data_IF_362090211492
#
_entry.id   IF_362090211492
#
_cell.length_a   1.000
_cell.length_b   1.000
_cell.length_c   1.000
_cell.angle_alpha   90.00
_cell.angle_beta   90.00
_cell.angle_gamma   90.00
#
_symmetry.space_group_name_H-M   'P 1'
#
loop_
_entity.id
_entity.type
_entity.pdbx_description
1 polymer ?
#
# COMPACT_ATOMS: atom_id res chain seq x y z
N UNK A 1 38.45 -77.96 -0.58
CA UNK A 1 38.56 -77.01 -1.76
C UNK A 1 39.50 -75.99 -2.17
N UNK A 2 40.18 -76.07 -3.16
CA UNK A 2 41.51 -75.21 -3.68
C UNK A 2 40.95 -74.11 -3.68
N UNK A 3 41.65 -72.97 -3.10
CA UNK A 3 41.60 -71.54 -3.23
C UNK A 3 41.19 -71.25 -4.50
N UNK A 4 41.46 -71.14 -6.02
CA UNK A 4 41.21 -71.05 -7.16
C UNK A 4 39.09 -71.38 -7.75
N UNK A 5 38.93 -72.57 -7.05
CA UNK A 5 37.73 -72.69 -7.24
C UNK A 5 36.57 -71.94 -6.26
N UNK A 6 37.11 -71.15 -5.31
CA UNK A 6 36.47 -69.86 -4.50
C UNK A 6 36.46 -68.74 -5.33
N UNK A 7 37.33 -68.79 -5.71
CA UNK A 7 37.74 -67.55 -6.58
C UNK A 7 36.72 -67.37 -8.24
N UNK A 8 36.49 -68.51 -8.61
CA UNK A 8 36.09 -68.51 -9.77
C UNK A 8 34.69 -68.47 -9.63
N UNK A 9 33.94 -68.84 -8.82
CA UNK A 9 32.61 -68.58 -8.05
C UNK A 9 32.19 -67.10 -7.62
N UNK A 10 32.89 -66.17 -7.16
CA UNK A 10 33.07 -65.06 -6.46
C UNK A 10 32.91 -64.19 -7.82
N UNK A 11 33.45 -64.28 -8.54
CA UNK A 11 33.74 -63.61 -10.06
C UNK A 11 32.60 -63.79 -10.96
N UNK A 12 31.63 -65.00 -10.82
CA UNK A 12 30.48 -65.31 -11.72
C UNK A 12 29.41 -64.71 -11.19
N UNK A 13 29.03 -64.62 -9.78
CA UNK A 13 28.53 -63.99 -9.12
C UNK A 13 27.96 -62.40 -9.65
N UNK A 14 29.50 -61.36 -9.75
CA UNK A 14 29.37 -60.32 -9.78
C UNK A 14 28.86 -59.94 -11.06
N UNK A 15 28.84 -60.94 -11.93
CA UNK A 15 28.54 -60.78 -13.64
C UNK A 15 27.10 -60.91 -13.89
N UNK A 16 26.27 -61.47 -13.01
CA UNK A 16 25.14 -61.66 -13.30
C UNK A 16 24.38 -60.53 -13.20
N UNK A 17 22.83 -60.40 -13.75
CA UNK A 17 22.53 -59.25 -14.43
C UNK A 17 21.44 -58.85 -12.82
N UNK A 18 21.30 -57.75 -12.49
CA UNK A 18 21.26 -57.04 -11.38
C UNK A 18 19.54 -57.11 -11.16
N UNK A 19 18.71 -57.77 -11.62
CA UNK A 19 17.20 -58.55 -11.39
C UNK A 19 17.45 -59.45 -10.77
N UNK A 20 18.68 -60.09 -10.37
CA UNK A 20 17.86 -61.40 -9.02
C UNK A 20 17.99 -61.00 -7.84
N UNK A 21 18.57 -59.63 -7.70
CA UNK A 21 18.95 -59.07 -6.20
C UNK A 21 18.14 -59.29 -5.20
N UNK A 22 17.24 -59.53 -5.35
CA UNK A 22 15.60 -59.12 -4.62
C UNK A 22 15.53 -60.24 -3.28
N UNK A 23 16.43 -61.07 -2.93
CA UNK A 23 16.14 -62.14 -1.68
C UNK A 23 17.73 -62.57 -1.10
N UNK A 24 17.99 -62.35 -0.17
CA UNK A 24 19.09 -62.67 0.76
C UNK A 24 18.62 -64.30 1.21
N UNK A 25 17.51 -64.83 1.30
CA UNK A 25 17.25 -66.15 1.27
C UNK A 25 17.72 -67.34 0.16
N UNK A 26 17.47 -66.86 -1.03
CA UNK A 26 17.82 -67.48 -2.24
C UNK A 26 19.84 -67.97 -2.41
N UNK A 27 20.40 -66.55 -1.82
CA UNK A 27 21.88 -66.87 -1.75
C UNK A 27 22.28 -68.13 -1.26
N UNK A 28 22.02 -67.70 0.01
CA UNK A 28 21.75 -69.10 1.42
C UNK A 28 21.66 -70.30 0.46
N UNK A 29 20.60 -70.23 0.26
CA UNK A 29 19.84 -71.57 -0.41
C UNK A 29 20.95 -72.58 -1.53
N UNK A 30 21.58 -71.17 -2.49
CA UNK A 30 22.48 -71.60 -3.61
C UNK A 30 23.54 -72.18 -3.11
N UNK A 31 24.02 -71.71 -1.72
CA UNK A 31 25.77 -72.33 -1.51
C UNK A 31 25.70 -73.35 -0.06
N UNK A 32 24.19 -74.11 -0.03
CA UNK A 32 24.05 -74.77 1.18
C UNK A 32 24.24 -76.28 1.01
N UNK A 33 24.56 -76.46 -0.55
CA UNK A 33 24.90 -78.02 -0.70
C UNK A 33 26.75 -77.77 -0.57
N UNK A 34 27.39 -76.80 -0.70
CA UNK A 34 28.99 -76.60 -0.87
C UNK A 34 29.75 -76.19 0.59
N UNK A 35 28.54 -75.91 1.61
CA UNK A 35 28.97 -75.80 3.31
C UNK A 35 27.89 -76.89 3.85
N UNK A 36 28.98 -78.44 3.66
CA UNK A 36 28.17 -79.23 4.88
C UNK A 36 28.08 -79.54 6.17
N UNK A 37 26.60 -79.54 6.29
CA UNK A 37 26.03 -79.18 7.28
C UNK A 37 24.71 -78.92 7.54
N UNK A 38 23.83 -79.92 8.20
CA UNK A 38 22.30 -80.38 8.50
C UNK A 38 21.75 -78.74 9.08
N UNK A 39 20.31 -78.73 9.07
CA UNK A 39 19.70 -77.65 8.99
C UNK A 39 19.61 -76.97 10.63
N UNK A 40 20.48 -77.54 11.07
CA UNK A 40 20.57 -76.40 13.15
C UNK A 40 21.47 -75.70 13.12
N UNK A 41 22.25 -74.87 11.91
CA UNK A 41 23.36 -73.64 11.73
C UNK A 41 22.86 -72.64 11.33
N UNK A 42 21.66 -72.29 11.08
CA UNK A 42 21.17 -71.03 10.29
C UNK A 42 21.15 -70.22 11.24
N UNK A 43 21.09 -69.99 12.68
CA UNK A 43 21.26 -68.91 13.81
C UNK A 43 22.01 -68.56 13.45
N UNK A 44 23.04 -69.09 13.58
CA UNK A 44 24.96 -68.89 13.93
C UNK A 44 25.70 -68.19 12.79
N UNK A 45 25.11 -68.67 11.89
CA UNK A 45 26.00 -67.86 10.30
C UNK A 45 25.67 -66.45 9.85
N UNK A 46 24.60 -65.67 10.49
CA UNK A 46 23.87 -64.65 10.03
C UNK A 46 25.36 -63.58 11.33
N UNK A 47 25.72 -63.92 12.06
CA UNK A 47 26.28 -63.12 13.05
C UNK A 47 27.82 -63.31 12.82
N UNK A 48 28.17 -64.41 11.75
CA UNK A 48 30.09 -64.64 11.49
C UNK A 48 30.25 -64.34 10.35
N UNK A 49 28.98 -63.92 9.21
CA UNK A 49 29.07 -62.93 8.43
C UNK A 49 29.58 -61.64 8.10
N UNK A 50 28.56 -61.08 9.51
CA UNK A 50 28.23 -59.31 9.72
C UNK A 50 29.83 -59.26 10.33
N UNK A 51 29.98 -60.09 11.24
CA UNK A 51 31.56 -59.96 11.91
C UNK A 51 32.97 -60.05 10.63
N UNK A 52 33.23 -60.77 10.06
CA UNK A 52 34.36 -60.77 9.52
C UNK A 52 34.05 -59.85 7.79
N UNK A 53 32.88 -59.69 7.39
CA UNK A 53 32.75 -59.35 6.04
C UNK A 53 31.83 -57.92 6.35
N UNK A 54 31.51 -57.44 7.15
CA UNK A 54 30.74 -56.19 7.43
C UNK A 54 31.19 -54.71 7.05
N UNK A 55 32.83 -54.86 7.24
CA UNK A 55 33.48 -53.40 6.74
C UNK A 55 33.31 -53.23 5.47
N UNK A 56 32.87 -53.78 4.35
CA UNK A 56 32.87 -53.32 3.28
C UNK A 56 31.23 -52.93 2.47
N UNK A 57 30.39 -53.11 3.22
CA UNK A 57 28.91 -52.94 3.25
C UNK A 57 28.71 -51.38 3.53
N UNK A 58 29.08 -51.02 4.66
CA UNK A 58 28.90 -50.05 4.85
C UNK A 58 29.85 -48.62 4.31
N UNK A 59 30.84 -48.45 3.53
CA UNK A 59 31.19 -47.86 2.65
C UNK A 59 30.80 -47.47 1.07
N UNK A 60 29.51 -48.14 1.22
CA UNK A 60 28.25 -48.00 -0.24
C UNK A 60 27.24 -46.66 0.13
N UNK A 61 27.11 -46.83 1.60
CA UNK A 61 25.81 -45.90 2.13
C UNK A 61 25.74 -44.82 2.39
N UNK A 62 27.62 -44.06 2.55
CA UNK A 62 27.73 -43.01 2.93
C UNK A 62 27.79 -41.92 1.78
N UNK A 63 28.31 -42.54 0.57
CA UNK A 63 28.06 -41.75 -0.72
C UNK A 63 27.17 -41.45 -1.35
N UNK A 64 26.18 -42.23 -1.43
CA UNK A 64 24.41 -42.19 -2.03
C UNK A 64 23.95 -41.19 -0.92
N UNK A 65 24.16 -41.17 0.48
CA UNK A 65 23.57 -40.51 1.70
C UNK A 65 24.34 -38.97 1.42
N UNK A 66 25.67 -38.55 0.44
CA UNK A 66 25.59 -37.44 0.49
C UNK A 66 25.09 -36.55 -0.23
N UNK A 67 24.82 -37.32 -1.38
CA UNK A 67 24.31 -36.05 -2.56
C UNK A 67 22.28 -36.03 -2.01
N UNK A 68 22.30 -37.13 -1.95
CA UNK A 68 20.53 -36.84 -1.42
C UNK A 68 20.48 -35.81 0.01
N UNK A 69 21.48 -35.80 1.29
CA UNK A 69 21.52 -34.76 1.72
C UNK A 69 21.82 -33.76 1.44
N UNK A 70 22.88 -33.45 0.46
CA UNK A 70 22.82 -32.07 -0.11
C UNK A 70 21.69 -31.69 -0.80
N UNK A 71 20.82 -32.39 -1.49
CA UNK A 71 19.61 -32.21 -2.25
C UNK A 71 18.29 -31.57 -1.41
N UNK A 72 18.36 -32.67 -0.39
CA UNK A 72 17.60 -31.89 0.63
C UNK A 72 17.95 -30.80 1.41
N UNK A 73 19.12 -30.65 1.96
CA UNK A 73 19.45 -29.47 2.01
C UNK A 73 18.96 -28.29 1.67
N UNK A 74 19.36 -28.47 0.32
CA UNK A 74 19.59 -27.27 -0.90
C UNK A 74 17.59 -27.14 -0.95
N UNK A 75 17.11 -27.67 -0.50
CA UNK A 75 15.23 -27.73 -0.95
C UNK A 75 14.75 -27.41 0.47
N UNK A 76 15.64 -27.73 1.67
CA UNK A 76 14.76 -27.49 3.02
C UNK A 76 15.50 -25.18 3.21
N UNK A 77 16.52 -24.96 2.50
CA UNK A 77 17.41 -23.49 2.76
C UNK A 77 16.25 -23.27 1.51
N UNK A 78 15.94 -23.91 0.28
CA UNK A 78 14.68 -22.36 -0.13
C UNK A 78 13.06 -22.83 0.24
N UNK A 79 12.76 -23.50 1.20
CA UNK A 79 11.56 -23.70 1.84
C UNK A 79 12.03 -23.04 2.44
N UNK A 80 12.58 -23.16 3.81
CA UNK A 80 12.71 -21.78 4.37
C UNK A 80 13.06 -20.69 3.98
N UNK A 81 13.55 -20.09 2.88
CA UNK A 81 13.50 -18.67 2.47
C UNK A 81 11.78 -18.29 1.87
N UNK A 82 11.89 -19.76 0.94
CA UNK A 82 10.02 -19.48 0.49
C UNK A 82 9.05 -19.01 2.02
N UNK A 83 8.91 -19.81 3.15
CA UNK A 83 8.65 -19.42 4.23
C UNK A 83 8.67 -18.29 4.85
N UNK A 84 9.88 -18.37 4.69
CA UNK A 84 10.39 -16.62 5.36
C UNK A 84 9.65 -15.25 4.82
N UNK A 85 9.68 -16.06 2.82
CA UNK A 85 9.21 -14.70 2.52
C UNK A 85 7.56 -14.78 2.14
N UNK A 86 7.31 -15.90 3.15
CA UNK A 86 5.59 -16.12 2.59
C UNK A 86 5.25 -15.10 4.57
N UNK A 87 6.23 -15.60 5.25
CA UNK A 87 5.82 -14.90 6.48
C UNK A 87 6.69 -13.48 6.53
N UNK A 88 6.45 -12.75 5.32
CA UNK A 88 6.83 -11.23 5.25
C UNK A 88 5.03 -11.01 5.04
N UNK A 89 4.38 -10.44 6.02
CA UNK A 89 2.78 -10.23 5.50
C UNK A 89 3.27 -8.77 5.09
N UNK A 90 2.92 -8.17 4.09
CA UNK A 90 2.54 -6.88 3.42
C UNK A 90 1.56 -6.02 4.51
N UNK A 91 1.66 -5.03 5.22
CA UNK A 91 0.71 -4.31 5.79
C UNK A 91 0.35 -3.33 4.98
N UNK A 92 -0.74 -3.66 4.76
CA UNK A 92 -1.89 -3.12 3.76
C UNK A 92 -3.16 -2.38 4.64
N UNK A 93 -2.73 -2.36 6.04
CA UNK A 93 -3.76 -1.62 7.04
C UNK A 93 -2.77 -0.18 7.82
N UNK A 94 -3.40 0.57 7.59
CA UNK A 94 -3.49 1.96 8.76
C UNK A 94 -3.46 1.46 9.90
N UNK A 95 -2.62 1.90 10.64
CA UNK A 95 -2.30 1.71 12.28
C UNK A 95 -1.94 2.48 12.93
N UNK A 96 -3.06 2.87 13.87
CA UNK A 96 -2.39 4.12 15.01
C UNK A 96 -1.19 4.29 15.68
N UNK A 97 -0.19 4.29 15.73
CA UNK A 97 1.16 4.18 16.80
C UNK A 97 1.81 5.77 16.98
N UNK A 98 2.11 5.68 17.79
CA UNK A 98 3.22 6.97 18.19
C UNK A 98 4.47 6.32 17.92
N UNK A 99 5.17 5.27 17.89
CA UNK A 99 6.45 5.04 17.09
C UNK A 99 6.25 3.91 16.49
N UNK A 100 6.22 4.11 14.79
CA UNK A 100 5.53 2.81 14.20
C UNK A 100 7.17 2.11 13.77
N UNK A 101 7.52 0.75 13.84
CA UNK A 101 8.64 0.16 13.20
C UNK A 101 8.93 0.18 11.72
N UNK A 102 10.32 0.52 12.09
CA UNK A 102 10.78 1.20 10.11
C UNK A 102 10.75 0.35 9.31
N UNK A 103 9.62 0.95 8.44
CA UNK A 103 9.12 -0.05 7.35
C UNK A 103 10.18 0.71 6.32
N UNK A 104 10.03 -0.64 5.50
CA UNK A 104 11.34 -0.47 3.98
C UNK A 104 10.47 -0.98 2.98
N UNK A 105 10.54 0.05 1.93
CA UNK A 105 9.72 -0.27 0.62
C UNK A 105 10.32 -0.52 -0.58
N UNK A 106 10.33 -1.56 -1.01
CA UNK A 106 11.45 -2.05 -2.28
C UNK A 106 10.47 -1.89 -3.55
N UNK A 107 10.64 -1.33 -4.55
CA UNK A 107 9.63 -1.49 -5.47
C UNK A 107 8.42 -0.88 -5.60
N UNK A 108 7.81 -1.23 -6.25
CA UNK A 108 5.88 -0.73 -6.29
C UNK A 108 5.31 -1.51 -6.11
N UNK A 109 4.48 -0.82 -5.08
CA UNK A 109 3.21 -1.61 -4.33
C UNK A 109 2.26 -0.69 -3.64
N UNK A 110 1.06 -1.30 -3.32
CA UNK A 110 0.12 -1.03 -2.57
C UNK A 110 0.51 -1.03 -0.80
N UNK A 111 0.74 -0.14 -0.16
CA UNK A 111 0.94 0.05 1.15
C UNK A 111 0.56 0.83 2.02
N UNK A 112 -0.19 0.14 3.18
CA UNK A 112 -0.37 0.93 3.87
C UNK A 112 0.22 1.89 4.59
N UNK A 113 -0.08 2.56 5.89
CA UNK A 113 1.04 3.36 6.86
C UNK A 113 0.31 3.78 8.25
N UNK A 114 1.21 4.14 9.25
CA UNK A 114 1.08 4.28 10.46
C UNK A 114 0.57 5.50 10.61
N UNK A 115 -0.15 6.00 11.30
CA UNK A 115 -0.51 7.81 12.18
C UNK A 115 0.87 7.74 12.84
N UNK A 116 0.72 9.00 12.74
CA UNK A 116 2.23 9.19 13.88
C UNK A 116 1.45 10.50 14.33
N UNK A 117 0.47 11.38 13.84
CA UNK A 117 0.12 12.52 14.37
C UNK A 117 -1.69 12.72 13.78
N UNK A 118 -2.24 12.98 14.07
CA UNK A 118 -3.97 13.57 14.21
C UNK A 118 -4.13 15.36 15.09
N UNK A 119 -4.34 15.68 13.72
CA UNK A 119 -4.90 17.30 13.86
C UNK A 119 -6.37 17.75 13.78
N UNK A 120 -7.16 18.54 14.13
CA UNK A 120 -8.48 19.33 13.56
C UNK A 120 -7.82 20.42 13.30
N UNK A 121 -9.00 21.25 12.35
CA UNK A 121 -8.66 22.53 12.22
C UNK A 121 -10.16 23.16 11.69
N UNK A 122 -10.22 24.34 11.69
CA UNK A 122 -11.93 24.76 11.83
C UNK A 122 -11.84 25.06 10.01
N UNK A 123 -13.13 24.24 9.79
CA UNK A 123 -13.17 24.52 7.71
C UNK A 123 -14.25 25.77 7.49
N UNK A 124 -13.94 26.92 6.71
CA UNK A 124 -14.20 28.05 6.23
C UNK A 124 -14.77 27.05 5.00
N UNK A 125 -15.99 27.51 4.49
CA UNK A 125 -16.84 26.92 3.95
C UNK A 125 -18.14 28.14 3.25
N UNK A 126 -18.89 27.98 2.35
CA UNK A 126 -19.86 28.77 1.90
C UNK A 126 -21.10 28.43 2.00
N UNK A 127 -21.78 28.94 2.55
CA UNK A 127 -23.34 28.69 2.62
C UNK A 127 -24.22 29.03 0.92
N UNK A 128 -25.32 28.49 0.45
CA UNK A 128 -26.05 28.33 -0.37
C UNK A 128 -26.39 29.97 -1.20
N UNK A 129 -26.60 30.92 0.12
CA UNK A 129 -26.81 32.24 -0.23
C UNK A 129 -24.99 33.21 -0.39
N UNK A 130 -23.97 32.49 -0.69
CA UNK A 130 -22.99 32.96 -0.97
C UNK A 130 -21.90 33.36 0.33
N UNK A 131 -22.60 33.32 1.89
CA UNK A 131 -22.15 33.65 2.75
C UNK A 131 -21.36 32.71 3.79
N UNK A 132 -20.00 32.98 4.44
CA UNK A 132 -19.09 32.59 4.58
C UNK A 132 -19.39 31.72 5.88
N UNK A 133 -19.19 30.49 6.26
CA UNK A 133 -19.17 29.95 7.20
C UNK A 133 -18.22 29.32 7.82
N UNK A 134 -17.60 29.53 9.34
CA UNK A 134 -17.01 28.50 9.86
C UNK A 134 -17.87 27.73 10.54
N UNK A 135 -16.97 26.10 10.60
CA UNK A 135 -17.41 25.08 11.15
C UNK A 135 -16.17 24.33 12.32
N UNK A 136 -15.93 25.21 13.33
CA UNK A 136 -15.39 24.84 14.30
C UNK A 136 -14.80 23.06 14.26
N UNK A 137 -13.35 23.04 13.79
CA UNK A 137 -13.07 21.47 14.04
C UNK A 137 -13.47 20.63 12.72
N UNK A 138 -13.59 21.30 11.53
CA UNK A 138 -14.11 21.00 10.45
C UNK A 138 -13.51 20.06 9.49
N UNK A 139 -12.35 20.29 9.91
CA UNK A 139 -11.13 19.16 8.99
C UNK A 139 -10.40 18.83 9.99
N UNK A 140 -10.00 17.15 9.29
CA UNK A 140 -8.99 16.27 10.24
C UNK A 140 -8.17 16.10 9.55
N UNK A 141 -6.59 16.08 9.86
CA UNK A 141 -5.42 15.59 9.43
C UNK A 141 -4.66 14.69 10.16
N UNK A 142 -4.23 14.03 9.23
CA UNK A 142 -3.69 12.75 9.33
C UNK A 142 -2.15 12.74 8.96
N UNK A 143 -1.38 12.53 9.59
CA UNK A 143 0.07 12.29 9.01
C UNK A 143 0.39 11.28 9.35
N UNK A 144 0.80 10.65 8.23
CA UNK A 144 0.77 8.85 8.00
C UNK A 144 2.49 8.73 7.25
N UNK A 145 3.30 7.82 8.19
CA UNK A 145 4.27 7.84 7.80
C UNK A 145 4.69 5.99 6.95
N UNK A 146 5.10 6.03 5.62
CA UNK A 146 4.72 5.09 4.67
C UNK A 146 6.27 4.57 4.84
N UNK A 147 7.61 5.26 5.04
CA UNK A 147 8.77 4.46 4.90
C UNK A 147 9.92 5.04 5.61
N UNK A 148 10.56 4.10 6.42
CA UNK A 148 12.02 4.58 6.90
C UNK A 148 12.88 5.26 6.18
N UNK A 149 12.92 5.84 4.82
CA UNK A 149 13.49 6.09 3.94
C UNK A 149 12.63 6.86 2.98
N UNK A 150 13.91 7.75 2.03
CA UNK A 150 13.43 8.14 0.74
C UNK A 150 12.84 7.02 -0.69
N UNK A 151 11.62 7.65 -0.52
CA UNK A 151 10.88 6.55 -1.73
C UNK A 151 11.14 7.70 -2.98
N UNK A 152 10.55 6.97 -4.46
CA UNK A 152 11.04 7.35 -5.16
C UNK A 152 9.49 7.87 -5.70
N UNK A 153 7.98 7.30 -5.27
CA UNK A 153 7.58 8.47 -5.57
C UNK A 153 6.33 7.43 -4.63
N UNK A 154 4.94 8.42 -4.57
CA UNK A 154 3.91 8.27 -4.10
C UNK A 154 2.36 8.48 -4.96
N UNK A 155 2.14 7.33 -5.51
CA UNK A 155 1.41 7.77 -6.85
C UNK A 155 -0.05 8.23 -6.98
N UNK A 156 -0.50 6.95 -5.97
CA UNK A 156 -2.31 7.60 -5.20
C UNK A 156 -2.60 6.87 -4.11
N UNK A 157 -2.94 7.83 -3.67
CA UNK A 157 -4.12 7.60 -2.56
C UNK A 157 -5.21 6.86 -2.26
N UNK A 158 -5.62 5.54 -1.86
CA UNK A 158 -7.00 4.83 -1.42
C UNK A 158 -7.80 4.94 -0.61
N UNK A 159 -9.41 5.46 -0.24
CA UNK A 159 -9.68 5.37 0.86
C UNK A 159 -11.07 4.24 0.53
N UNK A 160 -10.89 3.56 1.49
CA UNK A 160 -12.18 2.12 0.88
C UNK A 160 -11.44 1.24 0.12
N UNK A 161 -10.47 1.09 -0.79
CA UNK A 161 -10.49 0.67 -1.78
C UNK A 161 -10.55 1.51 -2.70
N UNK A 162 -11.25 3.13 -2.63
CA UNK A 162 -11.54 3.61 -4.27
C UNK A 162 -10.17 4.77 -4.04
N UNK A 163 -9.80 4.93 -5.41
CA UNK A 163 -8.89 6.22 -5.85
C UNK A 163 -9.35 7.63 -5.33
N UNK A 164 -8.31 8.27 -4.88
CA UNK A 164 -8.95 9.50 -4.65
C UNK A 164 -8.73 10.37 -6.08
N UNK A 165 -7.67 10.45 -6.86
CA UNK A 165 -7.72 10.54 -8.39
C UNK A 165 -6.70 12.12 -8.18
N UNK A 166 -7.26 12.44 -9.31
CA UNK A 166 -6.85 14.14 -9.80
C UNK A 166 -6.75 14.83 -8.68
N UNK A 167 -5.64 15.75 -8.09
CA UNK A 167 -5.76 16.97 -7.16
C UNK A 167 -5.48 18.24 -8.40
N UNK A 168 -5.88 19.45 -7.58
CA UNK A 168 -5.97 20.63 -7.60
C UNK A 168 -4.93 21.39 -6.98
N UNK A 169 -4.52 22.61 -7.51
CA UNK A 169 -3.47 23.03 -7.41
C UNK A 169 -3.33 23.03 -5.52
N UNK A 170 -4.47 23.01 -4.94
CA UNK A 170 -4.16 23.01 -3.39
C UNK A 170 -4.04 21.45 -2.75
N UNK A 171 -3.99 20.52 -3.58
CA UNK A 171 -3.80 19.17 -2.98
C UNK A 171 -5.30 18.60 -2.85
N UNK A 172 -6.71 19.07 -2.90
CA UNK A 172 -8.05 18.90 -2.84
C UNK A 172 -8.38 17.95 -4.49
N UNK A 173 -9.01 16.89 -3.87
CA UNK A 173 -9.37 16.01 -4.80
C UNK A 173 -10.42 16.88 -5.48
N UNK A 174 -10.05 16.38 -6.91
CA UNK A 174 -10.75 17.64 -8.28
C UNK A 174 -12.03 16.87 -9.14
N UNK A 175 -11.80 15.30 -8.58
CA UNK A 175 -12.96 14.63 -9.14
C UNK A 175 -12.84 13.22 -8.34
N UNK A 176 -14.15 12.56 -8.82
CA UNK A 176 -14.31 11.18 -8.54
C UNK A 176 -15.10 11.01 -7.10
N UNK A 177 -14.71 10.53 -6.37
CA UNK A 177 -16.05 9.75 -5.74
C UNK A 177 -15.49 11.02 -4.27
N UNK A 178 -14.31 11.30 -4.22
CA UNK A 178 -14.31 12.55 -3.37
C UNK A 178 -13.63 13.98 -3.36
N UNK A 179 -14.11 14.20 -4.90
CA UNK A 179 -13.63 15.38 -5.20
C UNK A 179 -15.20 15.64 -6.49
N UNK A 180 -14.85 16.64 -7.04
CA UNK A 180 -16.07 17.76 -8.02
C UNK A 180 -17.28 17.51 -7.91
N UNK A 181 -17.82 17.71 -6.10
CA UNK A 181 -18.95 17.55 -5.63
C UNK A 181 -19.43 19.26 -5.68
N UNK A 182 -20.55 19.44 -7.24
CA UNK A 182 -20.93 20.34 -7.36
C UNK A 182 -21.59 21.12 -6.62
N UNK A 183 -21.65 22.34 -5.89
CA UNK A 183 -22.18 23.12 -4.82
C UNK A 183 -22.97 24.36 -5.80
N UNK A 184 -24.50 24.19 -6.08
CA UNK A 184 -24.64 25.99 -6.64
C UNK A 184 -24.39 26.90 -5.34
N UNK A 185 -24.21 27.60 -5.83
CA UNK A 185 -24.18 29.09 -4.66
C UNK A 185 -24.91 30.32 -5.42
N UNK A 186 -25.76 30.85 -4.48
CA UNK A 186 -26.78 32.27 -5.10
C UNK A 186 -26.13 32.97 -4.41
N UNK A 187 -25.76 34.39 -4.64
CA UNK A 187 -25.03 35.66 -4.48
C UNK A 187 -25.81 36.77 -4.88
N UNK A 188 -26.08 38.01 -4.16
CA UNK A 188 -26.36 38.64 -4.60
C UNK A 188 -24.97 39.81 -3.94
N UNK A 189 -24.79 40.70 -5.27
CA UNK A 189 -23.89 42.08 -5.24
C UNK A 189 -24.77 43.41 -5.65
N UNK A 190 -24.03 43.88 -4.90
CA UNK A 190 -24.32 45.81 -5.34
C UNK A 190 -23.00 46.20 -6.14
N UNK A 191 -23.62 46.25 -7.10
CA UNK A 191 -22.70 47.21 -8.11
C UNK A 191 -23.19 48.63 -8.67
N UNK A 192 -21.83 49.62 -8.33
CA UNK A 192 -22.28 50.77 -8.77
C UNK A 192 -22.35 50.74 -10.34
N UNK A 193 -22.59 52.06 -11.11
CA UNK A 193 -22.39 52.27 -12.64
C UNK A 193 -21.15 51.88 -12.87
N UNK A 194 -20.92 50.84 -13.88
CA UNK A 194 -19.36 50.61 -14.57
C UNK A 194 -18.74 49.56 -13.52
N UNK A 195 -19.03 49.48 -12.53
CA UNK A 195 -18.13 48.19 -11.54
C UNK A 195 -18.37 46.84 -11.96
N UNK A 196 -17.16 46.28 -11.80
CA UNK A 196 -17.17 45.24 -11.57
C UNK A 196 -17.16 43.97 -10.40
N UNK A 197 -17.77 42.40 -10.76
CA UNK A 197 -18.05 41.73 -9.47
C UNK A 197 -17.01 40.42 -9.77
N UNK A 198 -15.95 39.53 -9.56
CA UNK A 198 -15.39 38.17 -9.89
C UNK A 198 -15.85 37.44 -9.23
N UNK A 199 -16.64 36.37 -9.49
CA UNK A 199 -16.96 35.15 -8.60
C UNK A 199 -15.64 33.72 -8.96
N UNK A 200 -15.92 33.07 -8.09
CA UNK A 200 -15.46 31.82 -7.79
C UNK A 200 -15.39 30.66 -9.16
N UNK A 201 -16.63 31.07 -9.80
CA UNK A 201 -17.04 30.19 -11.49
C UNK A 201 -17.94 31.03 -11.94
N UNK A 202 -17.60 30.67 -13.09
CA UNK A 202 -18.34 31.19 -14.47
C UNK A 202 -20.10 31.35 -13.72
N UNK A 203 -20.48 32.94 -13.55
CA UNK A 203 -21.69 33.03 -13.17
C UNK A 203 -22.96 32.97 -14.17
N UNK A 204 -23.93 32.53 -13.91
CA UNK A 204 -25.16 33.03 -14.24
C UNK A 204 -26.11 34.20 -13.45
N UNK A 205 -26.15 35.06 -14.17
CA UNK A 205 -26.86 36.54 -13.94
C UNK A 205 -28.25 35.69 -14.11
N UNK A 206 -28.92 35.40 -12.66
CA UNK A 206 -30.19 35.46 -12.27
C UNK A 206 -30.97 36.80 -12.26
N UNK A 207 -30.81 37.83 -11.82
CA UNK A 207 -31.34 39.11 -11.60
C UNK A 207 -30.49 40.05 -11.48
N UNK A 208 -30.95 41.20 -12.29
CA UNK A 208 -30.22 42.59 -12.23
C UNK A 208 -30.94 43.57 -12.16
N UNK A 209 -31.34 44.53 -10.89
CA UNK A 209 -32.30 45.70 -11.38
C UNK A 209 -31.56 46.42 -9.69
N UNK A 210 -32.60 47.69 -9.96
CA UNK A 210 -32.24 49.04 -8.91
C UNK A 210 -33.93 48.98 -8.35
N UNK A 211 -34.00 49.58 -7.28
CA UNK A 211 -35.15 50.42 -6.70
C UNK A 211 -34.81 51.79 -6.41
N UNK A 212 -35.19 52.42 -7.47
CA UNK A 212 -35.33 54.02 -6.81
C UNK A 212 -36.32 54.67 -5.39
N UNK A 213 -35.72 55.02 -5.29
CA UNK A 213 -36.94 56.15 -3.96
C UNK A 213 -38.49 55.77 -4.42
N UNK A 214 -39.39 55.74 -3.99
CA UNK A 214 -40.20 55.78 -4.11
C UNK A 214 -40.87 54.62 -5.62
N UNK A 215 -40.11 53.97 -5.99
CA UNK A 215 -40.74 53.03 -6.57
C UNK A 215 -41.43 51.51 -6.15
N UNK A 216 -42.29 50.83 -6.88
CA UNK A 216 -43.14 49.78 -6.26
C UNK A 216 -42.61 48.65 -7.03
N UNK A 217 -41.45 48.46 -7.47
CA UNK A 217 -40.85 47.55 -7.65
C UNK A 217 -39.46 47.55 -8.46
N UNK A 218 -39.05 46.65 -8.44
CA UNK A 218 -37.30 46.79 -9.26
C UNK A 218 -37.74 46.86 -10.93
N UNK A 219 -36.78 47.59 -11.50
CA UNK A 219 -36.14 47.93 -12.50
C UNK A 219 -35.13 47.28 -12.85
N UNK A 220 -35.51 46.23 -14.30
CA UNK A 220 -34.16 45.46 -14.60
C UNK A 220 -33.28 46.57 -15.47
N UNK A 221 -31.43 46.21 -14.85
CA UNK A 221 -30.41 46.89 -15.09
C UNK A 221 -30.03 46.23 -16.34
N UNK A 222 -28.95 46.52 -17.43
CA UNK A 222 -28.00 46.07 -18.39
C UNK A 222 -26.58 45.63 -17.28
N UNK A 223 -26.50 44.18 -17.58
CA UNK A 223 -24.87 43.99 -17.34
C UNK A 223 -24.34 43.24 -18.24
N UNK A 224 -23.03 42.83 -18.31
CA UNK A 224 -22.07 42.38 -18.83
C UNK A 224 -21.09 41.11 -18.75
N UNK A 225 -21.50 40.03 -19.15
CA UNK A 225 -20.40 39.13 -18.26
C UNK A 225 -19.06 38.16 -19.28
N UNK A 226 -17.60 38.62 -18.61
CA UNK A 226 -16.96 37.98 -19.54
C UNK A 226 -16.37 37.39 -18.23
N UNK A 227 -16.28 36.04 -18.70
CA UNK A 227 -15.18 34.98 -17.92
C UNK A 227 -16.19 34.58 -16.07
N UNK A 228 -15.33 34.84 -15.66
CA UNK A 228 -16.27 35.12 -14.09
C UNK A 228 -16.60 36.08 -13.55
N UNK A 229 -16.16 37.24 -14.30
CA UNK A 229 -16.99 38.82 -13.91
C UNK A 229 -17.89 38.95 -14.60
N UNK A 230 -19.00 39.82 -13.57
CA UNK A 230 -20.11 40.38 -14.04
C UNK A 230 -19.86 42.17 -13.53
N UNK A 231 -19.70 42.63 -15.13
CA UNK A 231 -20.05 44.08 -14.58
C UNK A 231 -21.10 44.88 -15.39
N UNK A 232 -21.89 45.97 -14.17
CA UNK A 232 -22.89 46.64 -14.22
C UNK A 232 -22.69 47.60 -15.35
N UNK A 233 -23.20 47.45 -16.46
CA UNK A 233 -22.94 48.46 -17.61
C UNK A 233 -24.38 49.51 -17.61
N UNK A 234 -25.26 49.57 -16.75
CA UNK A 234 -26.22 50.60 -17.00
C UNK A 234 -25.72 51.59 -16.17
N UNK A 235 -26.38 53.05 -16.36
CA UNK A 235 -25.71 54.05 -15.35
C UNK A 235 -26.50 54.30 -14.27
N UNK A 236 -27.37 52.72 -13.72
CA UNK A 236 -27.63 52.64 -12.03
C UNK A 236 -27.08 51.93 -10.83
N UNK A 237 -26.92 51.92 -9.48
CA UNK A 237 -26.65 51.12 -9.09
C UNK A 237 -27.00 50.03 -8.84
N UNK A 238 -27.35 48.76 -9.32
CA UNK A 238 -27.85 47.79 -9.55
C UNK A 238 -27.74 46.42 -8.30
N UNK A 239 -28.45 45.85 -7.94
CA UNK A 239 -28.49 44.50 -7.18
C UNK A 239 -28.38 43.29 -8.28
N UNK A 240 -27.36 42.76 -8.20
CA UNK A 240 -27.28 42.03 -9.69
C UNK A 240 -27.16 40.13 -8.51
N UNK A 241 -28.43 39.45 -8.85
CA UNK A 241 -28.03 38.08 -8.27
C UNK A 241 -27.78 37.03 -9.16
N UNK A 242 -26.70 36.25 -8.84
CA UNK A 242 -25.74 35.51 -10.02
C UNK A 242 -26.03 34.17 -8.95
N UNK A 243 -26.13 33.17 -10.05
CA UNK A 243 -25.79 31.43 -9.44
C UNK A 243 -24.43 31.36 -10.23
N UNK A 244 -23.89 30.57 -9.43
CA UNK A 244 -22.92 29.85 -10.08
C UNK A 244 -22.21 28.04 -9.44
N UNK A 245 -21.60 27.15 -9.79
CA UNK A 245 -21.83 26.38 -9.20
C UNK A 245 -20.15 26.10 -9.08
N UNK A 246 -19.74 25.63 -8.21
CA UNK A 246 -18.33 25.28 -7.23
C UNK A 246 -17.95 23.79 -7.12
N UNK A 247 -17.30 23.71 -7.43
CA UNK A 247 -16.69 22.05 -7.11
C UNK A 247 -15.72 22.16 -6.09
N UNK A 248 -16.19 21.17 -5.25
CA UNK A 248 -15.65 20.70 -4.03
C UNK A 248 -14.99 19.66 -3.45
N UNK A 249 -13.68 19.24 -3.40
CA UNK A 249 -13.05 18.13 -2.56
C UNK A 249 -13.70 18.08 -1.25
N UNK A 250 -13.82 16.86 -1.07
CA UNK A 250 -13.58 16.65 0.67
C UNK A 250 -12.29 16.00 1.03
N UNK A 251 -11.81 15.40 0.22
CA UNK A 251 -10.45 15.00 0.75
C UNK A 251 -9.74 15.67 0.17
N UNK A 252 -8.48 15.90 0.78
CA UNK A 252 -6.86 16.82 0.47
C UNK A 252 -5.67 16.02 0.78
N UNK A 253 -4.61 15.52 -0.10
CA UNK A 253 -3.58 14.87 0.25
C UNK A 253 -2.67 15.35 0.09
N UNK A 254 -1.32 15.18 0.28
CA UNK A 254 0.53 15.76 -0.48
C UNK A 254 1.11 14.89 0.19
N UNK A 255 2.53 14.66 -0.21
CA UNK A 255 3.09 13.49 -0.50
C UNK A 255 4.68 13.89 -0.13
N UNK A 256 5.45 13.55 0.83
CA UNK A 256 7.05 14.09 1.28
C UNK A 256 7.49 12.63 1.02
N UNK A 257 8.86 12.92 0.11
CA UNK A 257 9.48 11.49 -0.52
C UNK A 257 10.47 11.29 0.84
N UNK A 258 11.28 11.92 1.65
CA UNK A 258 11.60 11.34 2.65
C UNK A 258 13.38 11.93 2.55
N UNK A 259 13.86 13.12 1.81
CA UNK A 259 14.85 13.48 1.54
C UNK A 259 15.40 14.39 2.76
N UNK A 260 16.93 13.97 2.55
CA UNK A 260 17.58 14.35 3.69
C UNK A 260 17.33 16.20 4.64
N UNK A 261 17.11 16.85 3.36
CA UNK A 261 16.71 18.22 3.09
C UNK A 261 15.16 18.29 3.46
N UNK A 262 14.45 17.60 3.67
CA UNK A 262 12.99 17.38 3.55
C UNK A 262 12.37 18.76 4.22
N UNK A 263 11.15 19.54 3.44
CA UNK A 263 10.80 20.68 4.44
C UNK A 263 9.61 20.44 5.06
N UNK A 264 9.12 20.69 6.12
CA UNK A 264 7.80 20.33 6.88
C UNK A 264 6.64 20.55 6.02
N UNK A 265 5.60 20.08 6.00
CA UNK A 265 4.37 20.43 5.28
C UNK A 265 4.31 21.89 5.56
N UNK A 266 3.95 22.51 4.79
CA UNK A 266 3.56 24.16 4.50
C UNK A 266 2.17 24.37 5.10
N UNK A 267 1.38 23.13 4.11
CA UNK A 267 -0.32 23.51 4.73
C UNK A 267 -0.35 23.22 5.95
N UNK A 268 0.54 22.23 6.84
CA UNK A 268 0.20 21.69 8.61
C UNK A 268 0.58 23.46 8.48
N UNK A 269 1.44 23.85 8.34
CA UNK A 269 2.22 25.06 8.92
C UNK A 269 1.03 26.07 9.00
N UNK A 270 0.53 26.19 8.10
CA UNK A 270 -0.87 26.98 7.78
C UNK A 270 -1.85 26.77 8.68
N UNK A 271 -2.47 25.59 8.70
CA UNK A 271 -3.76 25.28 9.11
C UNK A 271 -3.96 25.33 11.10
N UNK A 272 -2.41 24.34 11.26
CA UNK A 272 -2.14 23.82 13.00
C UNK A 272 -0.87 24.50 13.40
N UNK A 273 -0.19 26.20 13.09
CA UNK A 273 0.67 26.27 12.88
C UNK A 273 1.59 26.49 14.77
N UNK A 274 0.50 26.11 15.37
CA UNK A 274 1.33 25.94 17.18
C UNK A 274 1.58 24.25 17.00
N UNK A 275 0.92 23.34 16.68
CA UNK A 275 1.32 21.95 16.74
C UNK A 275 2.26 21.36 15.67
N UNK A 276 2.28 22.37 14.34
CA UNK A 276 3.30 21.57 13.74
C UNK A 276 4.49 22.91 12.81
N UNK A 277 5.11 23.22 13.06
CA UNK A 277 6.15 23.95 13.09
C UNK A 277 7.01 23.80 11.82
N UNK A 278 7.99 24.40 11.97
CA UNK A 278 9.00 24.14 10.31
C UNK A 278 10.07 23.26 11.07
N UNK A 279 10.32 22.71 12.47
CA UNK A 279 11.19 21.70 12.41
C UNK A 279 10.24 20.29 12.61
N UNK A 280 8.83 20.35 12.37
CA UNK A 280 8.07 18.87 12.47
C UNK A 280 8.44 18.47 10.62
N UNK A 281 9.70 18.09 10.40
CA UNK A 281 10.00 18.03 9.16
C UNK A 281 9.75 16.42 8.47
N UNK A 282 9.68 15.76 9.32
CA UNK A 282 10.13 14.24 9.33
C UNK A 282 11.56 13.66 8.17
N UNK A 283 12.49 14.29 8.16
CA UNK A 283 13.21 14.02 7.38
C UNK A 283 13.86 12.53 7.51
N UNK A 284 13.81 11.78 6.24
CA UNK A 284 14.52 10.76 5.88
C UNK A 284 13.26 9.54 6.18
N UNK A 285 12.27 10.21 6.44
CA UNK A 285 10.89 9.66 6.47
C UNK A 285 9.77 10.04 5.42
N UNK A 286 9.48 8.85 4.79
CA UNK A 286 8.64 9.07 3.63
C UNK A 286 7.38 9.24 4.19
N UNK A 287 6.43 10.45 3.92
CA UNK A 287 5.26 10.25 5.11
C UNK A 287 4.50 11.31 3.91
N UNK A 288 3.28 10.91 4.19
CA UNK A 288 1.97 11.78 3.52
C UNK A 288 0.82 12.25 4.40
N UNK A 289 0.55 13.40 4.58
CA UNK A 289 -0.81 14.55 5.01
C UNK A 289 -1.71 14.33 3.81
N UNK A 290 -3.05 13.75 4.93
CA UNK A 290 -4.22 13.47 4.60
C UNK A 290 -5.39 14.51 5.39
N UNK A 291 -5.79 14.63 4.59
CA UNK A 291 -6.83 15.73 5.53
C UNK A 291 -8.21 15.34 4.67
N UNK A 292 -9.10 15.23 5.67
CA UNK A 292 -10.80 14.65 5.90
C UNK A 292 -12.03 15.72 6.09
N UNK A 293 -12.90 15.74 5.30
CA UNK A 293 -13.74 17.03 5.61
C UNK A 293 -14.89 16.02 6.58
N UNK A 294 -14.74 16.83 7.72
CA UNK A 294 -15.72 15.96 8.82
C UNK A 294 -17.18 16.57 9.02
N UNK A 295 -17.28 17.44 7.64
CA UNK A 295 -19.11 17.52 7.05
C UNK A 295 -19.14 16.43 6.71
N UNK A 296 -18.57 15.37 5.72
CA UNK A 296 -19.08 14.40 5.08
C UNK A 296 -18.98 13.50 6.25
N UNK A 297 -20.46 12.32 6.22
CA UNK A 297 -20.80 11.74 7.36
C UNK A 297 -19.74 10.55 7.25
N UNK A 298 -19.37 9.88 6.04
CA UNK A 298 -18.34 8.78 6.39
C UNK A 298 -16.68 8.75 7.27
N UNK A 299 -16.76 10.01 7.27
CA UNK A 299 -15.25 10.47 8.07
C UNK A 299 -15.73 10.91 9.45
N UNK A 300 -16.98 10.72 10.12
CA UNK A 300 -17.23 11.18 11.62
C UNK A 300 -17.02 9.77 12.32
N UNK A 301 -16.99 8.79 11.95
CA UNK A 301 -16.74 7.62 12.72
C UNK A 301 -15.26 6.75 12.97
N UNK A 302 -14.77 7.72 12.45
CA UNK A 302 -12.83 7.30 12.54
C UNK A 302 -12.00 7.04 11.50
N UNK A 303 -10.68 7.51 11.27
CA UNK A 303 -10.18 7.15 10.17
C UNK A 303 -9.91 5.72 9.63
N UNK A 304 -10.69 6.42 8.07
CA UNK A 304 -11.49 5.29 7.14
C UNK A 304 -9.69 4.14 7.07
N UNK A 305 -9.90 3.33 6.52
CA UNK A 305 -8.72 2.14 5.41
C UNK A 305 -8.21 3.39 4.63
N UNK A 306 -7.16 3.20 4.87
CA UNK A 306 -6.10 4.16 3.71
C UNK A 306 -4.81 3.22 3.48
N UNK A 307 -4.62 3.48 1.84
CA UNK A 307 -3.91 2.74 1.58
C UNK A 307 -3.05 3.44 0.25
N UNK A 308 -1.81 3.30 -0.11
CA UNK A 308 -0.83 4.57 -1.12
C UNK A 308 -0.05 3.02 -2.02
N UNK A 309 -0.56 3.41 -3.26
CA UNK A 309 0.59 3.04 -3.76
C UNK A 309 1.72 3.83 -4.27
N UNK A 310 2.52 3.30 -3.98
CA UNK A 310 4.07 3.82 -3.05
C UNK A 310 5.12 2.87 -4.32
N UNK A 311 6.26 3.86 -4.53
CA UNK A 311 7.51 3.21 -5.25
C UNK A 311 8.31 3.32 -4.62
N UNK A 312 9.56 2.39 -3.59
CA UNK A 312 10.37 2.61 -2.74
C UNK A 312 11.49 2.13 -3.50
N UNK A 313 12.60 1.85 -2.88
CA UNK A 313 13.70 2.17 -3.62
C UNK A 313 14.27 1.08 -4.58
N UNK A 314 14.83 0.93 -5.84
CA UNK A 314 14.87 -0.03 -6.85
C UNK A 314 16.74 -0.61 -6.45
#
# INVERSE_FOLDING_TARGET
MTRRTVQLLAVALLLAPAVAWADPITIVATLAPYIGGTLAAVAASAAVFVSTYGGYILAAYSVYGGIQARRKAKRAAAAARRAYNDSLTDRTITTLQAAPPLRVIYGRGIVGGDIVAIFTSDKVGLRDNGSTYTKPDGLKHLVIVLAAHQCQDVHELYIDGVPVGALDGSGWASGGEFGGITRTVYQERTLAPGASATFDAPPTVVSSGYMGPGDSGWVDTAYSISGNQVTNTSGQSSVVGVRYSVSQGVVRWEKHLGTADQAASAYLQSVVPSEWDANARLRGLTYVVVTLDLEEARFQGGPPPLTFDASGRV
#
